data_IF_951247073703
#
_entry.id   IF_951247073703
#
_cell.length_a   1.000
_cell.length_b   1.000
_cell.length_c   1.000
_cell.angle_alpha   90.00
_cell.angle_beta   90.00
_cell.angle_gamma   90.00
#
_symmetry.space_group_name_H-M   'P 1'
#
loop_
_entity.id
_entity.type
_entity.pdbx_description
1 polymer ?
#
# COMPACT_ATOMS: atom_id res chain seq x y z
N UNK A 1 -25.72 3.94 2.84
CA UNK A 1 -25.17 3.48 1.53
C UNK A 1 -24.18 2.81 2.38
N UNK A 2 -23.98 1.63 1.87
CA UNK A 2 -22.52 1.00 2.35
C UNK A 2 -21.65 1.61 1.55
N UNK A 3 -20.63 1.83 2.84
CA UNK A 3 -18.85 2.44 2.24
C UNK A 3 -18.35 1.62 1.78
N UNK A 4 -18.98 0.30 0.80
CA UNK A 4 -18.26 -0.50 0.03
C UNK A 4 -19.19 -1.17 -0.65
N UNK A 5 -19.92 -0.28 -1.44
CA UNK A 5 -20.44 -0.82 -2.45
C UNK A 5 -20.23 -1.06 -4.34
N UNK A 6 -20.74 -2.20 -4.94
CA UNK A 6 -19.98 -2.54 -6.31
C UNK A 6 -19.69 -1.04 -7.06
N UNK A 7 -20.45 0.05 -6.72
CA UNK A 7 -19.80 0.89 -7.76
C UNK A 7 -19.07 1.49 -7.39
N UNK A 8 -18.07 1.34 -5.82
CA UNK A 8 -16.47 1.52 -5.43
C UNK A 8 -15.95 0.80 -6.26
N UNK A 9 -15.69 -0.36 -6.06
CA UNK A 9 -15.57 -1.48 -6.67
C UNK A 9 -15.08 -1.13 -8.36
N UNK A 10 -15.66 -0.89 -9.20
CA UNK A 10 -15.99 -0.44 -10.42
C UNK A 10 -15.71 0.52 -10.68
N UNK A 11 -14.95 1.78 -9.92
CA UNK A 11 -14.20 2.63 -10.00
C UNK A 11 -12.60 2.55 -10.29
N UNK A 12 -12.23 1.34 -8.99
CA UNK A 12 -10.93 0.71 -9.48
C UNK A 12 -10.63 -0.07 -10.23
N UNK A 13 -11.59 -0.72 -10.88
CA UNK A 13 -11.21 -1.58 -11.80
C UNK A 13 -11.67 -1.51 -13.14
N UNK A 14 -12.66 -0.56 -12.95
CA UNK A 14 -12.94 -0.03 -14.52
C UNK A 14 -12.92 1.40 -14.75
N UNK A 15 -13.52 2.36 -14.20
CA UNK A 15 -13.22 3.85 -14.55
C UNK A 15 -11.76 4.39 -14.55
N UNK A 16 -11.31 4.01 -13.58
CA UNK A 16 -9.91 4.44 -13.00
C UNK A 16 -9.02 4.65 -14.86
N UNK A 17 -8.81 3.55 -15.75
CA UNK A 17 -7.85 2.79 -16.65
C UNK A 17 -8.58 3.64 -17.56
N UNK A 18 -9.87 3.71 -17.96
CA UNK A 18 -10.72 4.23 -19.05
C UNK A 18 -11.11 5.84 -18.98
N UNK A 19 -11.09 6.18 -17.68
CA UNK A 19 -11.45 7.71 -17.88
C UNK A 19 -9.96 8.59 -17.38
N UNK A 20 -9.19 8.17 -17.13
CA UNK A 20 -7.52 9.04 -17.19
C UNK A 20 -7.98 9.67 -15.55
N UNK A 21 -8.73 9.33 -14.57
CA UNK A 21 -9.51 9.65 -13.37
C UNK A 21 -8.35 8.97 -12.45
N UNK A 22 -7.85 9.62 -11.45
CA UNK A 22 -6.94 9.32 -10.02
C UNK A 22 -8.33 8.88 -9.18
N UNK A 23 -8.15 7.54 -8.75
CA UNK A 23 -9.05 7.54 -7.34
C UNK A 23 -8.28 7.55 -5.84
N UNK A 24 -8.39 7.92 -5.19
CA UNK A 24 -7.80 7.83 -4.18
C UNK A 24 -8.95 7.22 -2.68
N UNK A 25 -8.27 5.79 -2.26
CA UNK A 25 -9.23 5.45 -1.40
C UNK A 25 -8.62 5.78 -0.17
N UNK A 26 -8.86 6.26 0.99
CA UNK A 26 -9.00 5.88 2.61
C UNK A 26 -9.55 5.08 3.02
N UNK A 27 -9.00 4.28 4.01
CA UNK A 27 -9.39 3.47 4.77
C UNK A 27 -8.80 3.21 6.12
N UNK A 28 -9.27 2.76 7.69
CA UNK A 28 -8.69 2.43 8.62
C UNK A 28 -8.24 1.27 8.41
N UNK A 29 -8.68 0.54 7.70
CA UNK A 29 -8.08 -0.85 7.78
C UNK A 29 -7.78 -1.43 6.57
N UNK A 30 -6.49 -2.08 6.43
CA UNK A 30 -6.12 -2.36 5.00
C UNK A 30 -6.97 -3.88 4.29
N UNK A 31 -7.62 -4.40 5.34
CA UNK A 31 -8.16 -5.65 5.16
C UNK A 31 -9.61 -5.90 5.86
N UNK A 32 -10.59 -4.86 5.32
CA UNK A 32 -12.16 -5.04 5.54
C UNK A 32 -12.80 -6.12 5.35
N UNK A 33 -13.66 -7.05 6.16
CA UNK A 33 -13.80 -8.50 5.75
C UNK A 33 -15.00 -8.61 4.74
N UNK A 34 -14.93 -7.33 3.79
CA UNK A 34 -15.59 -7.12 2.59
C UNK A 34 -14.95 -7.76 1.27
N UNK A 35 -15.65 -8.50 0.65
CA UNK A 35 -14.94 -9.14 -0.81
C UNK A 35 -14.45 -8.24 -2.11
N UNK A 36 -15.15 -7.21 -1.39
CA UNK A 36 -14.76 -5.32 -2.81
C UNK A 36 -13.51 -4.90 -2.36
N UNK A 37 -12.91 -5.24 -0.99
CA UNK A 37 -11.90 -4.67 -0.61
C UNK A 37 -10.88 -5.32 -1.02
N UNK A 38 -11.01 -6.64 -0.75
CA UNK A 38 -10.01 -7.25 -1.94
C UNK A 38 -9.44 -7.45 -3.16
N UNK A 39 -10.59 -6.75 -4.18
CA UNK A 39 -10.63 -6.47 -5.58
C UNK A 39 -10.15 -5.13 -5.50
N UNK A 40 -10.40 -4.55 -4.70
CA UNK A 40 -10.05 -2.91 -4.94
C UNK A 40 -8.06 -2.96 -4.15
N UNK A 41 -7.87 -3.18 -2.97
CA UNK A 41 -6.10 -3.54 -3.11
C UNK A 41 -5.70 -4.69 -3.88
N UNK A 42 -5.70 -5.53 -4.50
CA UNK A 42 -5.51 -5.82 -5.57
C UNK A 42 -5.28 -5.46 -7.12
N UNK A 43 -5.71 -3.91 -7.75
CA UNK A 43 -5.74 -3.56 -8.20
C UNK A 43 -5.48 -2.05 -8.06
N UNK A 44 -4.89 -1.39 -7.06
CA UNK A 44 -3.90 -0.67 -6.11
C UNK A 44 -2.99 -0.40 -6.72
N UNK A 45 -2.44 0.46 -7.72
CA UNK A 45 -1.63 1.08 -8.18
C UNK A 45 -0.18 1.25 -6.97
N UNK A 46 -0.68 1.79 -5.71
CA UNK A 46 -0.10 2.57 -4.84
C UNK A 46 -0.57 1.77 -4.10
N UNK A 47 0.03 1.93 -2.73
CA UNK A 47 -0.57 1.68 -1.23
C UNK A 47 0.37 2.86 -0.31
N UNK A 48 -0.23 3.59 0.49
CA UNK A 48 0.32 4.38 1.45
C UNK A 48 0.01 3.76 2.89
N UNK A 49 0.84 3.20 3.62
CA UNK A 49 0.67 2.27 4.69
C UNK A 49 0.91 2.90 5.87
N UNK A 50 0.25 3.42 6.54
CA UNK A 50 0.47 4.06 7.81
C UNK A 50 1.07 3.27 9.25
N UNK A 51 1.39 3.84 10.11
CA UNK A 51 1.08 2.98 11.55
C UNK A 51 -0.20 3.01 12.27
N UNK A 52 -0.47 1.82 12.57
CA UNK A 52 -1.94 1.31 13.45
C UNK A 52 -1.00 0.67 14.62
N UNK A 53 -0.86 2.14 15.80
CA UNK A 53 -0.45 1.00 16.93
C UNK A 53 -1.47 -0.40 17.44
N UNK A 54 -2.68 -0.31 17.06
CA UNK A 54 -3.62 -1.17 17.07
C UNK A 54 -3.33 -2.96 16.75
N UNK A 55 -3.38 -2.48 15.49
CA UNK A 55 -2.72 -4.00 14.33
C UNK A 55 -1.69 -3.69 13.76
N UNK A 56 -1.02 -4.42 14.21
CA UNK A 56 0.21 -4.11 13.25
C UNK A 56 0.49 -5.66 12.22
N UNK A 57 -0.51 -6.45 12.23
CA UNK A 57 -0.91 -7.63 11.42
C UNK A 57 -1.23 -7.43 10.02
N UNK A 58 -1.59 -6.46 9.76
CA UNK A 58 -1.86 -5.74 7.98
C UNK A 58 -0.81 -5.61 6.97
N UNK A 59 0.47 -5.31 7.81
CA UNK A 59 1.91 -5.26 6.87
C UNK A 59 2.13 -6.04 6.77
N UNK A 60 2.03 -7.46 8.13
CA UNK A 60 2.75 -8.63 8.01
C UNK A 60 2.25 -9.81 6.83
N UNK A 61 0.48 -9.05 6.61
CA UNK A 61 0.22 -10.19 5.85
C UNK A 61 0.48 -9.90 4.61
N UNK A 62 0.10 -8.57 4.07
CA UNK A 62 0.88 -7.71 2.81
C UNK A 62 2.37 -8.46 2.60
N UNK A 63 3.37 -8.14 3.77
CA UNK A 63 4.55 -8.76 3.12
C UNK A 63 4.70 -10.21 3.09
N UNK A 64 4.06 -10.89 3.34
CA UNK A 64 3.78 -12.84 3.36
C UNK A 64 3.18 -12.47 1.78
N UNK A 65 2.47 -11.44 1.39
CA UNK A 65 1.84 -11.87 -0.52
C UNK A 65 2.85 -11.35 -1.26
N UNK A 66 3.79 -9.90 -0.85
CA UNK A 66 4.13 -9.51 -1.61
C UNK A 66 5.76 -10.03 -1.80
N UNK A 67 6.18 -10.66 -0.75
CA UNK A 67 7.54 -11.29 -0.42
C UNK A 67 7.58 -12.41 0.18
N UNK A 68 6.84 -13.55 -0.36
CA UNK A 68 7.07 -15.06 0.25
C UNK A 68 8.36 -15.28 0.45
N UNK A 69 8.62 -15.75 1.81
CA UNK A 69 10.11 -16.14 2.60
C UNK A 69 10.84 -15.01 3.09
N UNK A 70 10.62 -14.02 2.46
CA UNK A 70 11.24 -12.36 2.66
C UNK A 70 10.56 -11.12 3.21
N UNK A 71 9.80 -11.52 3.99
CA UNK A 71 8.79 -10.87 5.10
C UNK A 71 9.48 -10.21 5.68
N UNK A 72 10.70 -10.21 6.08
CA UNK A 72 11.62 -9.24 7.19
C UNK A 72 11.88 -8.02 6.18
N UNK A 73 12.08 -8.31 5.02
CA UNK A 73 12.54 -6.84 4.35
C UNK A 73 11.38 -5.65 4.40
N UNK A 74 10.27 -5.86 3.74
CA UNK A 74 8.90 -4.87 3.92
C UNK A 74 8.70 -4.85 5.69
N UNK A 75 8.75 -5.57 7.01
CA UNK A 75 8.67 -5.32 8.11
C UNK A 75 9.35 -4.44 8.83
N UNK A 76 11.04 -4.66 8.21
CA UNK A 76 11.92 -3.81 8.87
C UNK A 76 11.92 -2.50 8.21
N UNK A 77 11.49 -2.06 6.67
CA UNK A 77 11.18 -1.12 5.88
C UNK A 77 9.70 -0.29 6.69
N UNK A 78 9.15 -0.66 7.00
CA UNK A 78 7.75 -0.26 7.35
C UNK A 78 7.90 0.48 8.77
N UNK A 79 9.13 -0.70 10.30
CA UNK A 79 9.08 -0.40 11.16
C UNK A 79 9.99 0.90 11.05
N UNK A 80 10.88 1.14 9.97
CA UNK A 80 11.72 1.91 10.21
C UNK A 80 11.31 3.43 9.49
N UNK A 81 10.31 3.62 8.70
CA UNK A 81 9.43 4.67 8.15
C UNK A 81 8.42 5.25 9.46
N UNK A 82 7.85 3.93 10.19
CA UNK A 82 7.12 4.44 10.83
C UNK A 82 7.48 4.27 12.48
N UNK A 83 9.07 4.72 12.65
CA UNK A 83 9.56 5.05 13.55
C UNK A 83 9.43 6.69 14.53
N UNK A 84 8.95 7.38 13.84
CA UNK A 84 8.46 8.88 14.11
C UNK A 84 7.06 8.94 14.23
N UNK A 85 6.23 9.79 14.66
CA UNK A 85 5.01 10.31 13.98
C UNK A 85 5.16 10.60 12.61
N UNK A 86 3.60 10.35 12.29
CA UNK A 86 3.09 10.98 10.50
C UNK A 86 4.28 9.93 9.24
N UNK A 87 4.99 9.23 9.67
CA UNK A 87 5.69 8.14 8.93
C UNK A 87 4.59 7.25 7.80
N UNK A 88 5.08 6.99 6.67
CA UNK A 88 4.74 6.30 6.27
C UNK A 88 6.10 5.38 5.40
N UNK A 89 4.71 4.13 4.98
CA UNK A 89 5.12 2.97 3.59
C UNK A 89 4.48 3.51 2.55
N UNK A 90 5.09 4.11 1.31
CA UNK A 90 4.81 3.77 0.02
C UNK A 90 5.13 2.49 -0.39
N UNK A 91 4.13 2.00 -1.19
CA UNK A 91 4.25 0.58 -1.62
C UNK A 91 4.05 1.24 -3.17
N UNK A 92 4.85 0.87 -4.09
CA UNK A 92 4.35 1.29 -5.66
C UNK A 92 4.39 -0.60 -6.35
N UNK A 93 3.39 -0.75 -6.24
CA UNK A 93 2.67 -2.41 -7.56
C UNK A 93 2.54 -2.23 -8.60
N UNK A 94 2.93 -0.83 -9.67
CA UNK A 94 3.01 -1.17 -10.95
C UNK A 94 4.01 -1.92 -11.36
N UNK A 95 3.74 -2.96 -12.41
CA UNK A 95 4.18 -3.92 -13.04
C UNK A 95 5.59 -3.26 -13.45
N UNK A 96 5.38 -2.19 -14.20
CA UNK A 96 6.58 -1.51 -14.77
C UNK A 96 7.78 -1.13 -13.96
N UNK A 97 7.23 -1.36 -12.20
CA UNK A 97 8.14 -0.46 -11.69
C UNK A 97 9.57 -1.30 -11.50
N UNK A 98 10.74 -1.27 -11.03
CA UNK A 98 11.74 -2.29 -10.95
C UNK A 98 11.59 -2.31 -9.85
N UNK A 99 12.28 -3.53 -9.29
CA UNK A 99 11.84 -4.49 -7.83
C UNK A 99 12.64 -3.11 -6.53
N UNK A 100 13.73 -2.85 -7.00
CA UNK A 100 14.37 -1.92 -5.76
C UNK A 100 13.96 -0.78 -5.65
N UNK A 101 12.69 -0.40 -6.23
CA UNK A 101 12.23 1.07 -6.31
C UNK A 101 10.44 1.14 -5.48
N UNK A 102 10.23 -0.41 -5.44
CA UNK A 102 9.06 -0.63 -5.20
C UNK A 102 8.47 0.36 -3.49
N UNK A 103 9.42 -0.34 -2.23
CA UNK A 103 9.35 0.54 -0.92
C UNK A 103 9.85 1.79 -0.85
N UNK A 104 9.11 2.92 -0.70
CA UNK A 104 9.83 4.35 -0.35
C UNK A 104 8.87 4.78 0.79
N UNK A 105 9.43 6.09 0.91
CA UNK A 105 8.95 7.15 1.87
C UNK A 105 9.39 8.45 1.31
N UNK A 106 8.84 9.62 2.00
CA UNK A 106 9.48 10.67 1.95
C UNK A 106 9.17 11.20 0.63
N UNK A 107 8.10 10.95 -0.05
CA UNK A 107 7.96 11.34 -1.73
C UNK A 107 7.44 12.59 -2.18
N UNK A 108 7.75 13.66 -1.14
CA UNK A 108 7.12 15.41 -1.33
C UNK A 108 8.36 15.75 -1.83
N UNK A 109 8.06 16.73 -2.36
CA UNK A 109 9.25 17.53 -2.79
C UNK A 109 10.29 18.03 -2.05
N UNK A 110 9.96 18.13 -0.75
CA UNK A 110 10.93 19.29 0.16
C UNK A 110 11.21 18.10 0.98
N UNK A 111 11.25 16.61 0.94
CA UNK A 111 11.61 15.25 1.28
C UNK A 111 13.07 14.71 1.08
N UNK A 112 13.83 14.36 1.84
CA UNK A 112 14.46 13.39 1.45
C UNK A 112 14.44 12.52 1.39
N UNK A 113 13.88 11.77 -0.01
CA UNK A 113 13.00 10.44 -0.16
C UNK A 113 14.08 9.42 0.24
N UNK A 114 13.25 8.04 0.66
CA UNK A 114 13.99 7.13 1.01
C UNK A 114 13.73 5.78 0.52
N UNK A 115 14.85 4.85 -0.17
CA UNK A 115 14.29 3.66 -1.11
C UNK A 115 14.72 2.12 0.03
N UNK A 116 14.41 1.64 0.45
CA UNK A 116 14.32 0.30 1.05
C UNK A 116 14.89 -1.07 0.20
N UNK A 117 15.79 -1.39 0.13
CA UNK A 117 17.05 -2.30 -0.80
C UNK A 117 17.14 -3.97 0.02
N UNK A 118 16.68 -4.61 -0.59
CA UNK A 118 16.65 -6.19 -0.01
C UNK A 118 17.75 -6.60 0.94
N UNK A 119 18.27 -6.77 1.70
CA UNK A 119 19.49 -7.62 2.41
C UNK A 119 20.07 -8.53 1.39
N UNK A 120 21.18 -8.47 0.84
CA UNK A 120 21.33 -9.50 0.13
C UNK A 120 22.16 -10.69 1.43
#
# INVERSE_FOLDING_TARGET
>A
MNETDGRVTNLFTKKSHHCNTSVVYLVQSMFPKKRESRTISLNAQYIVAFKNPRDATHVTHLARQMYPGRMKYMQEAFKDTTSGPYGYLLIDLKEETPEHLRLRTNVFPDEVQYTYLPKT
#
